data_IF_964008410393
#
_entry.id   IF_964008410393
#
_cell.length_a   1.000
_cell.length_b   1.000
_cell.length_c   1.000
_cell.angle_alpha   90.00
_cell.angle_beta   90.00
_cell.angle_gamma   90.00
#
_symmetry.space_group_name_H-M   'P 1'
#
loop_
_entity.id
_entity.type
_entity.pdbx_description
1 polymer ?
#
# COMPACT_ATOMS: atom_id res chain seq x y z
N UNK A 1 -38.78 -10.75 -74.40
CA UNK A 1 -38.44 -9.39 -73.83
C UNK A 1 -37.85 -9.67 -72.33
N UNK A 2 -36.84 -9.85 -72.34
CA UNK A 2 -36.06 -10.16 -70.91
C UNK A 2 -35.76 -9.21 -69.80
N UNK A 3 -36.77 -9.67 -68.76
CA UNK A 3 -36.40 -8.65 -66.59
C UNK A 3 -35.83 -9.42 -66.61
N UNK A 4 -34.49 -9.11 -65.95
CA UNK A 4 -33.08 -9.74 -65.30
C UNK A 4 -33.01 -9.33 -64.48
N UNK A 5 -33.77 -9.76 -63.36
CA UNK A 5 -33.70 -9.60 -61.87
C UNK A 5 -32.38 -9.61 -61.04
N UNK A 6 -31.55 -9.00 -60.76
CA UNK A 6 -30.34 -8.38 -59.81
C UNK A 6 -30.87 -8.91 -58.49
N UNK A 7 -30.29 -9.64 -57.92
CA UNK A 7 -29.90 -10.30 -57.04
C UNK A 7 -28.75 -9.62 -55.89
N UNK A 8 -29.25 -8.41 -55.14
CA UNK A 8 -28.23 -7.91 -54.36
C UNK A 8 -27.77 -9.05 -53.02
N UNK A 9 -26.67 -9.42 -52.89
CA UNK A 9 -26.49 -10.13 -52.05
C UNK A 9 -25.70 -9.09 -51.03
N UNK A 10 -26.53 -9.00 -49.46
CA UNK A 10 -26.21 -8.04 -48.82
C UNK A 10 -25.30 -9.26 -47.94
N UNK A 11 -23.71 -8.71 -47.79
CA UNK A 11 -22.92 -9.20 -47.19
C UNK A 11 -23.06 -8.51 -45.68
N UNK A 12 -23.25 -8.80 -44.59
CA UNK A 12 -23.26 -8.58 -43.53
C UNK A 12 -21.73 -8.68 -42.56
N UNK A 13 -21.06 -7.49 -42.67
CA UNK A 13 -19.75 -7.53 -42.06
C UNK A 13 -19.91 -7.71 -40.32
N UNK A 14 -20.39 -8.57 -39.23
CA UNK A 14 -20.59 -9.09 -38.10
C UNK A 14 -18.70 -8.63 -37.80
N UNK A 15 -19.21 -7.51 -37.36
CA UNK A 15 -17.75 -6.74 -36.15
C UNK A 15 -17.71 -7.54 -35.68
N UNK A 16 -17.09 -8.39 -34.48
CA UNK A 16 -16.78 -9.22 -33.26
C UNK A 16 -15.90 -7.97 -32.59
N UNK A 17 -16.38 -7.09 -31.70
CA UNK A 17 -15.22 -6.44 -30.91
C UNK A 17 -15.12 -7.55 -29.98
N UNK A 18 -13.45 -7.57 -30.00
CA UNK A 18 -13.04 -8.11 -28.47
C UNK A 18 -12.30 -6.62 -28.06
N UNK A 19 -13.52 -7.45 -26.57
CA UNK A 19 -13.76 -6.20 -25.57
C UNK A 19 -12.38 -6.92 -24.89
N UNK A 20 -11.66 -6.30 -24.76
CA UNK A 20 -9.75 -5.99 -24.26
C UNK A 20 -10.17 -6.37 -22.86
N UNK A 21 -10.46 -6.81 -22.03
CA UNK A 21 -10.82 -6.07 -20.11
C UNK A 21 -9.18 -6.24 -20.05
N UNK A 22 -8.64 -4.61 -19.83
CA UNK A 22 -7.59 -4.50 -19.15
C UNK A 22 -7.71 -4.43 -17.69
N UNK A 23 -6.68 -5.87 -17.29
CA UNK A 23 -6.98 -5.99 -16.01
C UNK A 23 -5.76 -4.38 -15.59
N UNK A 24 -6.36 -3.66 -15.15
CA UNK A 24 -5.34 -2.71 -14.10
C UNK A 24 -4.91 -3.56 -13.14
N UNK A 25 -4.03 -3.81 -13.39
CA UNK A 25 -3.07 -4.11 -11.87
C UNK A 25 -3.34 -2.11 -11.28
N UNK A 26 -3.73 -2.58 -10.19
CA UNK A 26 -4.10 -1.41 -9.61
C UNK A 26 -2.45 -1.69 -8.73
N UNK A 27 -1.54 -0.05 -8.82
CA UNK A 27 -0.62 -0.34 -7.90
C UNK A 27 -1.22 -0.47 -6.30
N UNK A 28 -1.08 -1.14 -5.44
CA UNK A 28 -2.13 -1.58 -4.01
C UNK A 28 -1.61 0.06 -3.65
N UNK A 29 -2.48 0.71 -3.90
CA UNK A 29 -2.17 2.06 -2.48
C UNK A 29 -2.52 1.51 -0.99
N UNK A 30 -2.58 2.25 -0.25
CA UNK A 30 -3.02 2.01 0.94
C UNK A 30 -4.33 1.97 1.08
N UNK A 31 -4.88 1.17 2.20
CA UNK A 31 -6.56 0.94 2.13
C UNK A 31 -7.02 2.71 2.56
N UNK A 32 -8.49 2.99 1.97
CA UNK A 32 -8.83 4.22 2.31
C UNK A 32 -10.08 3.75 3.41
N UNK A 33 -10.71 2.73 3.31
CA UNK A 33 -11.43 2.64 4.08
C UNK A 33 -11.79 2.73 5.28
N UNK A 34 -12.63 3.39 5.90
CA UNK A 34 -12.61 4.09 7.47
C UNK A 34 -12.63 2.69 8.05
N UNK A 35 -13.21 1.90 8.02
CA UNK A 35 -13.36 0.45 8.65
C UNK A 35 -11.78 -0.48 9.42
N UNK A 36 -11.17 -0.95 7.87
CA UNK A 36 -9.82 -0.37 7.78
C UNK A 36 -8.82 -0.30 8.86
N UNK A 37 -8.98 1.27 8.45
CA UNK A 37 -8.21 2.64 9.02
C UNK A 37 -8.34 2.67 10.68
N UNK A 38 -9.74 2.80 11.12
CA UNK A 38 -10.09 2.58 12.12
C UNK A 38 -9.29 1.32 13.05
N UNK A 39 -9.39 0.48 12.30
CA UNK A 39 -8.87 -1.13 13.05
C UNK A 39 -7.59 -0.67 13.11
N UNK A 40 -6.66 -0.26 12.28
CA UNK A 40 -5.84 0.31 11.97
C UNK A 40 -4.84 1.11 12.93
N UNK A 41 -6.08 1.89 13.78
CA UNK A 41 -5.81 3.16 14.49
C UNK A 41 -5.98 1.81 16.22
N UNK A 42 -6.67 1.16 16.18
CA UNK A 42 -6.90 0.60 17.26
C UNK A 42 -5.35 -0.52 17.42
N UNK A 43 -5.02 -1.03 16.47
CA UNK A 43 -3.71 -2.19 16.46
C UNK A 43 -2.23 -1.01 16.61
N UNK A 44 -2.13 0.10 16.40
CA UNK A 44 -0.87 1.22 16.95
C UNK A 44 -1.30 1.59 18.22
N UNK A 45 -2.35 1.24 18.90
CA UNK A 45 -2.22 1.78 20.17
C UNK A 45 -1.78 0.47 21.16
N UNK A 46 -2.73 -0.58 20.36
CA UNK A 46 -2.96 -1.69 21.02
C UNK A 46 -1.26 -2.78 21.10
N UNK A 47 -0.88 -2.67 20.14
CA UNK A 47 0.71 -3.17 19.21
C UNK A 47 1.56 -2.12 20.15
N UNK A 48 1.56 -1.29 20.60
CA UNK A 48 2.68 -0.60 20.86
C UNK A 48 3.71 0.22 19.93
N UNK A 49 3.17 0.53 19.14
CA UNK A 49 3.35 1.34 17.91
C UNK A 49 4.29 2.39 18.32
N UNK A 50 3.43 3.54 18.90
CA UNK A 50 3.20 4.91 19.40
C UNK A 50 4.55 5.11 20.71
N UNK A 51 5.24 3.85 21.20
CA UNK A 51 5.87 3.86 21.69
C UNK A 51 7.13 4.10 21.09
N UNK A 52 7.37 3.89 20.31
CA UNK A 52 8.91 3.99 19.46
C UNK A 52 8.61 4.86 18.30
N UNK A 53 7.46 4.93 17.50
CA UNK A 53 7.34 5.92 16.27
C UNK A 53 5.93 6.99 16.32
N UNK A 54 6.75 7.66 15.82
CA UNK A 54 5.66 8.99 15.57
C UNK A 54 4.65 9.06 13.90
N UNK A 55 3.78 9.92 13.87
CA UNK A 55 3.24 10.31 11.92
C UNK A 55 3.35 12.14 12.20
N UNK A 56 4.22 12.59 11.69
CA UNK A 56 4.39 13.73 11.52
C UNK A 56 5.04 14.78 12.84
N UNK A 57 5.46 14.08 13.73
CA UNK A 57 5.51 14.78 15.09
C UNK A 57 7.48 14.76 15.36
N UNK A 58 8.07 13.77 14.45
CA UNK A 58 9.93 14.28 13.94
C UNK A 58 10.06 12.77 14.73
N UNK A 59 11.50 12.60 14.91
CA UNK A 59 12.13 11.36 15.30
C UNK A 59 11.83 10.77 16.86
N UNK A 60 11.51 9.78 17.07
CA UNK A 60 11.66 9.28 18.23
C UNK A 60 12.88 8.27 18.74
N UNK A 61 12.50 7.15 19.59
CA UNK A 61 13.19 5.86 19.54
C UNK A 61 13.32 5.80 18.16
N UNK A 62 12.38 5.35 17.12
CA UNK A 62 12.44 4.83 15.69
C UNK A 62 11.50 5.42 15.04
N UNK A 63 12.09 5.62 13.49
CA UNK A 63 11.49 7.13 12.81
C UNK A 63 10.06 7.34 12.40
N UNK A 64 10.10 8.95 12.24
CA UNK A 64 8.50 9.41 12.32
C UNK A 64 8.31 7.86 10.95
N UNK A 65 7.07 8.27 10.61
CA UNK A 65 6.30 7.69 9.71
C UNK A 65 5.29 8.18 8.89
N UNK A 66 5.31 9.97 9.12
CA UNK A 66 4.69 10.71 7.81
C UNK A 66 5.64 10.33 6.78
N UNK A 67 4.77 10.43 5.59
CA UNK A 67 5.13 9.72 4.20
C UNK A 67 6.28 8.79 3.68
N UNK A 68 5.65 7.75 4.80
CA UNK A 68 6.73 6.30 4.43
C UNK A 68 6.70 5.73 3.24
N UNK A 69 5.12 5.88 2.75
CA UNK A 69 5.50 5.44 1.09
C UNK A 69 5.45 6.11 -0.03
N UNK A 70 6.02 7.31 0.23
CA UNK A 70 7.30 8.22 -0.43
C UNK A 70 8.63 7.42 -0.47
N UNK A 71 8.65 7.22 0.85
CA UNK A 71 10.04 7.21 0.75
C UNK A 71 10.16 5.32 0.46
N UNK A 72 9.21 4.50 0.93
CA UNK A 72 9.68 2.92 0.87
C UNK A 72 8.43 2.35 -0.11
N UNK A 73 8.64 1.19 -1.35
CA UNK A 73 7.77 0.96 -1.53
C UNK A 73 6.67 0.09 -0.49
N UNK A 74 5.62 0.03 -1.20
CA UNK A 74 4.53 -0.67 -0.12
C UNK A 74 5.06 -2.17 -0.04
N UNK A 75 5.53 -3.16 -0.64
CA UNK A 75 6.24 -4.27 -0.58
C UNK A 75 7.24 -4.39 0.41
N UNK A 76 7.92 -3.56 0.36
CA UNK A 76 9.16 -3.25 1.64
C UNK A 76 8.21 -3.13 3.02
N UNK A 77 7.63 -2.01 2.94
CA UNK A 77 6.79 -2.24 4.52
C UNK A 77 6.04 -3.09 4.77
N UNK A 78 5.14 -3.85 3.52
CA UNK A 78 4.76 -5.00 4.48
C UNK A 78 5.36 -6.27 4.73
N UNK A 79 6.61 -6.28 3.73
CA UNK A 79 7.61 -7.68 4.53
C UNK A 79 8.20 -6.81 5.59
N UNK A 80 8.62 -5.65 6.05
CA UNK A 80 8.92 -4.98 6.70
C UNK A 80 8.21 -5.16 8.58
N UNK A 81 7.10 -4.98 8.51
CA UNK A 81 5.79 -5.37 9.46
C UNK A 81 5.71 -7.14 9.75
N UNK A 82 6.18 -7.66 8.81
CA UNK A 82 5.46 -9.34 9.04
C UNK A 82 6.87 -10.05 9.60
N UNK A 83 8.02 -9.74 9.00
CA UNK A 83 9.20 -9.76 10.09
C UNK A 83 10.37 -8.93 10.11
N UNK A 84 10.11 -8.15 11.02
CA UNK A 84 11.54 -6.77 11.50
C UNK A 84 12.87 -7.71 11.53
N UNK A 85 13.03 -8.49 12.43
CA UNK A 85 14.00 -9.26 12.84
C UNK A 85 14.66 -10.26 11.36
N UNK A 86 14.15 -10.15 10.67
CA UNK A 86 14.92 -11.22 9.34
C UNK A 86 15.34 -9.92 8.52
N UNK A 87 14.47 -8.85 8.14
CA UNK A 87 14.71 -7.54 7.34
C UNK A 87 16.20 -7.12 7.93
N UNK A 88 15.79 -6.91 9.33
CA UNK A 88 17.34 -6.12 10.04
C UNK A 88 18.45 -6.94 10.09
N UNK A 89 18.14 -8.01 9.78
CA UNK A 89 19.54 -9.17 8.86
C UNK A 89 20.26 -9.14 7.43
N UNK A 90 18.80 -8.93 6.60
CA UNK A 90 19.02 -8.79 5.63
C UNK A 90 18.97 -8.08 4.40
N UNK A 91 18.43 -6.86 5.30
CA UNK A 91 18.14 -6.10 3.83
C UNK A 91 19.22 -4.73 4.28
N UNK A 92 19.68 -4.50 3.30
CA UNK A 92 20.44 -2.76 3.58
C UNK A 92 20.11 -1.92 4.31
N UNK A 93 19.06 -1.37 3.56
CA UNK A 93 17.90 -0.41 4.27
C UNK A 93 17.73 -0.63 5.51
N UNK A 94 17.08 -1.51 5.69
CA UNK A 94 16.57 -1.97 7.50
C UNK A 94 18.00 -1.99 8.23
N UNK A 95 19.11 -2.14 7.87
CA UNK A 95 20.40 -2.00 8.84
C UNK A 95 20.63 -0.75 8.81
N UNK A 96 20.72 0.04 7.78
CA UNK A 96 20.54 1.27 7.55
C UNK A 96 20.39 2.24 9.05
N UNK A 97 18.84 1.91 8.69
CA UNK A 97 17.75 2.25 9.94
C UNK A 97 18.14 2.04 11.13
N UNK A 98 18.69 0.74 11.29
CA UNK A 98 18.95 -0.14 12.76
C UNK A 98 20.58 0.85 13.10
N UNK A 99 21.46 1.05 12.49
CA UNK A 99 22.93 2.04 13.09
C UNK A 99 22.25 3.60 13.31
N UNK A 100 21.02 4.04 12.56
CA UNK A 100 20.50 5.74 12.25
C UNK A 100 19.62 5.79 13.46
N UNK A 101 19.53 4.32 14.40
CA UNK A 101 18.63 4.66 15.69
C UNK A 101 19.16 4.49 16.32
N UNK A 102 20.45 4.03 16.76
CA UNK A 102 21.10 3.68 17.91
C UNK A 102 21.13 2.03 18.31
N UNK A 103 21.37 1.52 17.01
CA UNK A 103 21.04 -0.48 17.39
C UNK A 103 19.64 -0.07 17.51
N UNK A 104 18.46 0.15 17.92
CA UNK A 104 17.02 0.30 18.30
C UNK A 104 16.42 -0.75 17.17
N UNK A 105 16.19 -2.04 17.49
CA UNK A 105 15.42 -3.16 16.77
C UNK A 105 14.06 -2.66 17.31
N UNK A 106 13.05 -2.47 15.68
CA UNK A 106 12.03 -3.45 15.89
C UNK A 106 11.50 -4.93 16.12
N UNK A 107 10.66 -5.02 17.28
CA UNK A 107 10.83 -5.98 17.47
C UNK A 107 9.94 -7.29 16.42
N UNK A 108 9.52 -8.18 16.21
CA UNK A 108 8.42 -9.15 15.56
C UNK A 108 7.03 -8.78 16.30
N UNK A 109 5.93 -8.63 16.45
CA UNK A 109 4.60 -8.17 16.30
C UNK A 109 3.84 -9.02 16.21
N UNK A 110 4.20 -10.54 15.06
CA UNK A 110 3.09 -11.73 15.41
C UNK A 110 2.34 -10.93 14.03
N UNK A 111 1.98 -10.06 13.32
CA UNK A 111 1.22 -9.13 12.29
C UNK A 111 0.10 -10.27 11.60
N UNK A 112 -0.88 -9.95 11.52
CA UNK A 112 -1.38 -10.85 10.39
C UNK A 112 -1.10 -9.82 9.61
N UNK A 113 -1.57 -10.81 7.67
CA UNK A 113 -2.19 -9.85 6.62
C UNK A 113 -3.25 -8.45 6.64
N UNK A 114 -3.87 -8.79 7.36
CA UNK A 114 -5.01 -7.87 7.45
C UNK A 114 -4.66 -6.88 8.51
N UNK A 115 -3.53 -6.99 9.80
CA UNK A 115 -3.23 -6.63 11.04
C UNK A 115 -2.04 -5.59 9.84
N UNK A 116 -1.45 -6.17 9.24
CA UNK A 116 -0.50 -5.08 8.47
C UNK A 116 -1.27 -4.45 8.01
N UNK A 117 -2.20 -4.46 6.52
CA UNK A 117 -3.20 -3.73 5.72
C UNK A 117 -3.70 -2.66 6.40
N UNK A 118 -3.66 -3.38 7.78
CA UNK A 118 -4.91 -1.99 8.94
C UNK A 118 -3.63 -1.19 9.20
N UNK A 119 -2.75 -1.03 9.43
CA UNK A 119 -1.80 -0.73 10.11
C UNK A 119 -1.15 0.47 9.29
N UNK A 120 -0.97 -0.31 8.20
CA UNK A 120 -0.22 0.93 6.29
C UNK A 120 -1.32 1.45 5.99
N UNK A 121 -2.52 1.30 6.38
CA UNK A 121 -3.78 2.43 5.85
C UNK A 121 -3.86 3.46 6.85
N UNK A 122 -3.84 3.28 8.06
CA UNK A 122 -3.43 3.88 9.26
C UNK A 122 -2.67 5.05 9.27
N UNK A 123 -1.69 4.38 8.74
CA UNK A 123 -0.31 5.31 8.71
C UNK A 123 -0.44 6.28 7.50
N UNK A 124 -0.61 5.84 6.47
CA UNK A 124 -1.01 6.57 5.66
C UNK A 124 -2.22 8.12 5.58
N UNK A 125 -3.13 7.42 6.16
CA UNK A 125 -4.16 8.43 6.27
C UNK A 125 -3.97 9.69 7.47
N UNK A 126 -3.29 8.81 8.26
CA UNK A 126 -2.67 9.98 9.55
C UNK A 126 -1.73 10.69 8.88
N UNK A 127 -0.93 10.15 8.00
CA UNK A 127 0.37 11.41 7.22
C UNK A 127 0.12 12.43 6.18
N UNK A 128 -1.34 11.65 5.87
CA UNK A 128 -1.49 12.82 4.58
C UNK A 128 -2.62 13.50 5.29
N UNK A 129 -3.13 13.80 6.91
CA UNK A 129 -4.28 14.31 7.34
C UNK A 129 -3.06 15.51 8.11
N UNK A 130 -1.89 14.94 8.32
CA UNK A 130 -0.84 15.89 8.75
C UNK A 130 -0.40 16.63 7.86
N UNK A 131 0.58 16.36 7.18
CA UNK A 131 0.39 16.97 5.71
C UNK A 131 -0.51 17.69 5.22
N UNK A 132 -1.95 17.79 4.96
CA UNK A 132 -2.61 18.49 4.58
C UNK A 132 -2.60 19.73 5.57
N UNK A 133 -2.72 19.61 7.24
CA UNK A 133 -2.65 20.73 8.16
C UNK A 133 -1.32 21.68 8.29
N UNK A 134 -0.06 21.28 7.27
CA UNK A 134 1.10 22.01 7.73
C UNK A 134 1.35 22.81 6.38
N UNK A 135 0.13 23.11 5.53
CA UNK A 135 0.39 23.70 4.36
C UNK A 135 -1.17 25.13 4.79
#
# INVERSE_FOLDING_TARGET
MANRCGRAMLLALSAAALSVSVLHAQAAGASTDPAVIKKGKSLWNTKGCMGCHTIGKGRAAGPDLMGVLDRRSMDWVQRWLHDPPAMQQSDSTAKALVAQFNNTKMPNLQLSDEEVTALIAYVADQGSKMAAKSR
#
